data_IF_922598567804
#
_entry.id   IF_922598567804
#
_cell.length_a   1.000
_cell.length_b   1.000
_cell.length_c   1.000
_cell.angle_alpha   90.00
_cell.angle_beta   90.00
_cell.angle_gamma   90.00
#
_symmetry.space_group_name_H-M   'P 1'
#
loop_
_entity.id
_entity.type
_entity.pdbx_description
1 polymer ?
#
# COMPACT_ATOMS: atom_id res chain seq x y z
N UNK A 1 5.90 8.97 12.87
CA UNK A 1 7.13 9.39 12.29
C UNK A 1 6.67 10.16 10.99
N UNK A 2 7.09 11.56 10.81
CA UNK A 2 6.87 12.21 9.83
C UNK A 2 7.48 11.61 8.22
N UNK A 3 6.19 11.78 7.13
CA UNK A 3 7.32 11.48 5.71
C UNK A 3 8.23 12.25 5.45
N UNK A 4 9.35 11.44 5.08
CA UNK A 4 10.48 12.58 3.89
C UNK A 4 9.62 13.01 3.17
N UNK A 5 10.07 14.60 2.61
CA UNK A 5 9.21 15.35 1.32
C UNK A 5 10.29 16.12 1.09
N UNK A 6 11.39 15.83 -0.08
CA UNK A 6 11.06 14.40 -1.03
C UNK A 6 11.28 13.41 -0.67
N UNK A 7 10.02 12.24 -1.35
CA UNK A 7 10.91 10.80 -0.64
C UNK A 7 12.03 10.72 -1.19
N UNK A 8 12.67 10.08 -0.68
CA UNK A 8 14.08 9.32 -0.87
C UNK A 8 13.58 8.49 -2.03
N UNK A 9 14.66 8.18 -2.86
CA UNK A 9 14.88 7.17 -4.01
C UNK A 9 15.14 5.54 -3.58
N UNK A 10 14.31 4.53 -4.19
CA UNK A 10 14.12 3.36 -3.94
C UNK A 10 15.15 2.91 -4.49
N UNK A 11 16.39 1.80 -3.98
CA UNK A 11 17.63 1.73 -4.27
C UNK A 11 17.05 0.79 -5.36
N UNK A 12 18.18 0.37 -6.81
CA UNK A 12 17.89 -0.86 -7.41
C UNK A 12 16.96 -0.70 -8.62
N UNK A 13 16.73 -1.84 -9.56
CA UNK A 13 14.98 -1.81 -9.97
C UNK A 13 14.30 -2.04 -9.97
N UNK A 14 13.43 -1.40 -10.16
CA UNK A 14 12.07 -1.85 -9.72
C UNK A 14 11.70 -3.39 -9.88
N UNK A 15 10.77 -4.17 -8.78
CA UNK A 15 10.52 -5.49 -8.64
C UNK A 15 9.77 -5.43 -9.89
N UNK A 16 9.83 -7.06 -10.35
CA UNK A 16 8.70 -7.81 -11.86
C UNK A 16 7.22 -8.10 -10.93
N UNK A 17 6.42 -7.63 -11.69
CA UNK A 17 5.25 -7.71 -11.65
C UNK A 17 4.09 -8.40 -12.36
N UNK A 18 3.03 -8.80 -12.50
CA UNK A 18 2.20 -8.99 -13.13
C UNK A 18 1.34 -8.24 -14.07
N UNK A 19 0.75 -7.59 -15.26
CA UNK A 19 0.82 -6.89 -16.05
C UNK A 19 -1.05 -7.34 -15.85
N UNK A 20 -1.25 -8.13 -15.12
CA UNK A 20 -3.14 -8.43 -15.02
C UNK A 20 -2.90 -8.40 -13.57
N UNK A 21 -4.66 -8.72 -13.51
CA UNK A 21 -5.21 -9.01 -12.42
C UNK A 21 -5.16 -10.59 -12.47
N UNK A 22 -4.94 -11.19 -11.10
CA UNK A 22 -4.18 -10.39 -10.05
C UNK A 22 -2.95 -10.12 -10.47
N UNK A 23 -2.50 -8.75 -9.41
CA UNK A 23 -1.52 -7.57 -9.74
C UNK A 23 -0.23 -8.57 -8.79
N UNK A 24 0.76 -8.87 -8.88
CA UNK A 24 1.58 -9.72 -8.05
C UNK A 24 2.70 -9.36 -7.89
N UNK A 25 3.60 -8.81 -7.03
CA UNK A 25 5.35 -8.88 -6.96
C UNK A 25 5.97 -10.25 -7.03
N UNK A 26 6.82 -10.18 -7.93
CA UNK A 26 7.45 -11.75 -8.26
C UNK A 26 8.42 -11.69 -7.94
N UNK A 27 9.60 -10.83 -7.61
CA UNK A 27 10.62 -10.53 -7.06
C UNK A 27 10.77 -9.41 -5.63
N UNK A 28 12.09 -9.52 -5.15
CA UNK A 28 12.11 -8.71 -4.66
C UNK A 28 11.61 -8.56 -2.82
N UNK A 29 11.00 -9.37 -2.75
CA UNK A 29 10.15 -9.86 -1.04
C UNK A 29 11.68 -9.92 -0.08
N UNK A 30 11.19 -9.49 0.96
CA UNK A 30 12.17 -9.70 2.21
C UNK A 30 12.73 -10.72 2.26
N UNK A 31 13.79 -11.03 2.44
CA UNK A 31 14.30 -12.24 2.87
C UNK A 31 14.28 -11.89 4.11
N UNK A 32 13.86 -11.56 5.41
CA UNK A 32 13.91 -11.47 7.23
C UNK A 32 12.31 -11.45 6.83
N UNK A 33 11.35 -12.56 7.14
CA UNK A 33 9.92 -12.32 7.78
C UNK A 33 9.85 -11.58 8.60
N UNK A 34 10.51 -10.93 9.85
CA UNK A 34 10.58 -10.01 10.42
C UNK A 34 9.81 -8.61 9.72
N UNK A 35 10.43 -8.39 8.45
CA UNK A 35 10.33 -7.19 7.86
C UNK A 35 8.72 -7.12 7.61
N UNK A 36 7.55 -8.28 6.78
CA UNK A 36 6.66 -7.81 6.86
C UNK A 36 5.83 -7.89 7.97
N UNK A 37 6.57 -8.85 9.02
CA UNK A 37 5.63 -8.82 10.32
C UNK A 37 5.63 -7.60 10.93
N UNK A 38 6.49 -7.03 11.22
CA UNK A 38 6.73 -5.55 12.05
C UNK A 38 5.82 -4.16 10.95
N UNK A 39 6.29 -4.51 9.42
CA UNK A 39 4.95 -3.77 8.86
C UNK A 39 3.45 -3.62 9.17
N UNK A 40 3.11 -5.16 9.08
CA UNK A 40 1.86 -5.42 9.23
C UNK A 40 1.34 -4.86 10.78
N UNK A 41 2.13 -5.13 12.02
CA UNK A 41 2.27 -4.65 13.28
C UNK A 41 1.79 -3.22 13.33
N UNK A 42 2.86 -2.26 12.42
CA UNK A 42 2.35 -1.04 12.45
C UNK A 42 1.22 0.02 11.61
N UNK A 43 0.50 -1.12 10.68
CA UNK A 43 -0.57 -0.76 9.93
C UNK A 43 -1.77 -0.98 10.66
N UNK A 44 -1.52 -2.23 11.39
CA UNK A 44 -2.91 -2.31 12.15
C UNK A 44 -2.54 -1.81 13.06
N UNK A 45 -1.91 -1.14 13.89
CA UNK A 45 -2.19 -0.18 15.20
C UNK A 45 -2.53 1.64 14.69
N UNK A 46 -2.65 1.58 13.38
CA UNK A 46 -2.97 2.62 12.91
C UNK A 46 -4.39 3.20 13.58
N UNK A 47 -4.51 4.82 14.03
CA UNK A 47 -6.02 4.62 14.92
C UNK A 47 -6.96 4.54 13.99
N UNK A 48 -7.77 4.36 14.49
CA UNK A 48 -9.12 3.90 14.03
C UNK A 48 -9.03 2.40 12.68
N UNK A 49 -7.85 2.45 12.11
CA UNK A 49 -7.63 1.14 11.57
C UNK A 49 -8.31 -0.49 12.61
N UNK A 50 -8.84 -1.00 11.61
CA UNK A 50 -9.80 -2.80 11.75
C UNK A 50 -9.06 -3.65 10.75
N UNK A 51 -8.15 -4.42 11.14
CA UNK A 51 -8.04 -5.11 10.43
C UNK A 51 -9.11 -6.84 10.13
N UNK A 52 -9.54 -6.81 8.71
CA UNK A 52 -10.49 -7.89 8.13
C UNK A 52 -10.03 -8.65 6.85
N UNK A 53 -10.95 -9.35 7.11
CA UNK A 53 -10.33 -10.18 5.39
C UNK A 53 -10.49 -9.07 3.74
N UNK A 54 -9.58 -8.83 3.44
CA UNK A 54 -9.85 -7.96 1.99
C UNK A 54 -11.13 -8.54 1.52
N UNK A 55 -12.25 -7.42 0.96
CA UNK A 55 -13.30 -8.06 -0.12
C UNK A 55 -12.62 -8.16 -1.24
N UNK A 56 -11.74 -7.85 -1.83
CA UNK A 56 -11.32 -7.17 -3.15
C UNK A 56 -10.42 -7.84 -3.43
N UNK A 57 -9.18 -8.05 -2.87
CA UNK A 57 -8.03 -8.91 -3.10
C UNK A 57 -8.02 -10.77 -2.55
N UNK A 58 -6.85 -11.00 -2.93
CA UNK A 58 -6.96 -12.45 -3.23
C UNK A 58 -6.91 -12.95 -1.72
N UNK A 59 -7.20 -14.46 -2.00
CA UNK A 59 -7.38 -15.14 -0.28
C UNK A 59 -6.09 -15.19 0.15
N UNK A 60 -6.82 -14.44 1.72
CA UNK A 60 -5.18 -14.10 2.87
C UNK A 60 -5.24 -13.08 2.64
N UNK A 61 -5.29 -12.07 1.96
CA UNK A 61 -5.13 -10.73 2.26
C UNK A 61 -5.64 -10.08 3.20
N UNK A 62 -4.81 -9.23 4.06
CA UNK A 62 -5.55 -8.47 5.49
C UNK A 62 -5.82 -7.12 5.04
N UNK A 63 -6.62 -6.25 4.94
CA UNK A 63 -7.30 -5.38 4.57
C UNK A 63 -7.09 -4.47 5.91
N UNK A 64 -6.83 -3.09 5.93
CA UNK A 64 -6.53 -2.49 6.98
C UNK A 64 -8.24 -1.31 6.62
N UNK A 65 -8.69 -1.68 7.00
CA UNK A 65 -10.35 -1.23 6.99
C UNK A 65 -10.91 0.09 8.42
N UNK A 66 -11.36 1.68 8.08
CA UNK A 66 -11.72 2.07 8.87
C UNK A 66 -12.75 1.78 9.30
N UNK A 67 -12.99 2.39 11.01
CA UNK A 67 -14.04 2.42 12.01
C UNK A 67 -15.17 3.16 11.27
N UNK A 68 -14.99 4.65 11.61
CA UNK A 68 -15.45 5.64 11.06
C UNK A 68 -14.88 6.70 10.36
N UNK A 69 -14.23 6.78 9.19
CA UNK A 69 -14.19 7.14 7.86
C UNK A 69 -14.79 9.15 7.95
N UNK A 70 -13.73 9.90 8.01
CA UNK A 70 -13.87 11.19 7.71
C UNK A 70 -15.19 11.81 6.37
N UNK A 71 -16.28 12.60 6.92
CA UNK A 71 -17.65 12.79 5.68
C UNK A 71 -16.98 12.53 4.33
N UNK A 72 -15.59 12.93 3.83
CA UNK A 72 -14.99 13.65 2.38
C UNK A 72 -14.47 12.77 1.92
N UNK A 73 -14.33 11.65 2.56
CA UNK A 73 -13.06 10.90 1.64
C UNK A 73 -13.64 9.94 0.58
N UNK A 74 -13.10 10.39 -0.66
CA UNK A 74 -13.38 8.86 -1.52
C UNK A 74 -12.66 7.94 -1.73
N UNK A 75 -10.97 8.18 -0.90
CA UNK A 75 -9.88 7.44 -1.07
C UNK A 75 -10.35 6.11 -0.77
N UNK A 76 -10.92 5.19 -1.10
CA UNK A 76 -11.00 4.15 -0.78
C UNK A 76 -11.25 2.93 -1.82
N UNK A 77 -10.80 1.90 -1.49
CA UNK A 77 -10.93 1.03 -3.02
C UNK A 77 -12.06 -0.20 -2.83
N UNK A 78 -12.32 -0.26 -1.66
CA UNK A 78 -13.90 -0.93 -1.43
C UNK A 78 -14.76 -0.49 -0.22
N UNK A 79 -15.72 -0.09 0.03
CA UNK A 79 -16.38 0.37 1.33
C UNK A 79 -15.65 1.24 2.19
N UNK A 80 -14.42 0.96 2.88
CA UNK A 80 -14.24 1.25 4.06
C UNK A 80 -12.67 1.08 3.85
N UNK A 81 -12.34 0.29 3.38
CA UNK A 81 -10.82 -0.26 2.92
C UNK A 81 -10.23 0.40 1.87
N UNK A 82 -8.67 0.98 2.66
CA UNK A 82 -8.13 2.04 1.57
C UNK A 82 -6.90 1.31 1.51
N UNK A 83 -6.31 0.32 2.11
CA UNK A 83 -4.79 -0.48 1.95
C UNK A 83 -5.17 -2.04 2.03
N UNK A 84 -4.55 -2.87 1.25
CA UNK A 84 -4.40 -4.41 2.03
C UNK A 84 -2.86 -5.09 1.48
N UNK A 85 -2.95 -5.58 2.73
CA UNK A 85 -1.82 -6.58 2.52
C UNK A 85 -1.92 -7.82 1.68
N UNK A 86 -0.73 -8.08 0.75
CA UNK A 86 -1.05 -9.63 0.07
C UNK A 86 -0.28 -10.43 1.20
N UNK A 87 -0.62 -11.94 0.95
CA UNK A 87 0.12 -12.90 1.64
C UNK A 87 0.79 -12.96 0.91
N UNK A 88 1.74 -13.97 1.35
CA UNK A 88 2.52 -15.13 0.64
C UNK A 88 2.31 -15.55 -0.91
N UNK A 89 2.76 -15.87 -1.80
CA UNK A 89 4.65 -15.63 -1.28
C UNK A 89 5.00 -14.01 -2.25
N UNK A 90 4.06 -12.69 -2.33
CA UNK A 90 3.85 -11.68 -2.90
C UNK A 90 4.06 -10.70 -1.98
N UNK A 91 3.94 -10.48 -0.55
CA UNK A 91 3.89 -9.43 0.53
C UNK A 91 3.97 -8.05 -0.31
N UNK A 92 3.30 -7.36 -1.40
CA UNK A 92 3.47 -6.07 -1.55
C UNK A 92 1.84 -6.01 -0.56
N UNK A 93 1.57 -4.52 -0.83
CA UNK A 93 0.19 -4.43 -0.90
C UNK A 93 -0.19 -3.49 -1.79
N UNK A 94 -1.85 -3.07 -2.24
CA UNK A 94 -2.69 -1.85 -2.83
C UNK A 94 -2.88 -1.23 -1.80
N UNK A 95 -2.58 0.42 -2.31
CA UNK A 95 -3.19 1.36 -1.48
C UNK A 95 -4.27 2.25 -2.64
N UNK A 96 -5.08 2.98 -1.99
CA UNK A 96 -5.79 4.12 -2.63
C UNK A 96 -5.09 5.41 -2.10
N UNK A 97 -4.07 5.85 -2.35
CA UNK A 97 -3.23 6.91 -1.89
C UNK A 97 -3.59 8.40 -2.78
N UNK A 98 -3.66 9.50 -2.17
CA UNK A 98 -3.67 10.45 -2.31
C UNK A 98 -2.46 11.01 -3.75
N UNK A 99 -3.47 11.81 -4.90
CA UNK A 99 -3.16 11.92 -6.28
C UNK A 99 -0.92 12.62 -6.12
N UNK A 100 -1.44 13.54 -5.39
CA UNK A 100 -0.18 13.87 -4.93
C UNK A 100 1.22 13.07 -4.50
N UNK A 101 0.72 12.22 -3.62
CA UNK A 101 1.28 11.26 -2.99
C UNK A 101 1.87 9.90 -3.87
N UNK A 102 0.80 9.87 -4.57
CA UNK A 102 1.00 8.73 -5.59
C UNK A 102 1.89 8.78 -6.54
N UNK A 103 2.00 10.01 -7.46
CA UNK A 103 3.13 10.55 -8.31
C UNK A 103 4.33 10.33 -7.54
N UNK A 104 4.54 10.87 -6.15
CA UNK A 104 6.06 11.25 -5.41
C UNK A 104 6.36 9.72 -5.46
N UNK A 105 5.38 8.87 -4.87
CA UNK A 105 5.97 7.28 -4.44
C UNK A 105 5.99 6.41 -6.06
N UNK A 106 5.77 6.71 -7.23
CA UNK A 106 5.95 6.82 -8.73
C UNK A 106 7.63 6.48 -9.00
N UNK A 107 7.50 7.90 -8.62
CA UNK A 107 8.93 8.65 -9.27
C UNK A 107 9.87 7.90 -8.15
N UNK A 108 9.92 8.03 -6.82
CA UNK A 108 11.18 7.44 -6.17
C UNK A 108 10.70 6.06 -6.30
N UNK A 109 10.17 5.37 -6.97
CA UNK A 109 10.50 3.98 -7.38
C UNK A 109 9.60 3.03 -6.13
N UNK A 110 8.77 3.37 -5.17
CA UNK A 110 8.26 3.04 -4.33
C UNK A 110 6.98 2.07 -4.64
N UNK A 111 5.94 2.67 -5.86
CA UNK A 111 4.79 2.21 -6.58
C UNK A 111 4.89 2.02 -7.90
N UNK A 112 3.96 1.31 -8.36
CA UNK A 112 3.55 1.37 -9.83
C UNK A 112 1.87 1.02 -9.29
N UNK A 113 1.48 2.17 -10.81
CA UNK A 113 -0.16 1.96 -10.66
C UNK A 113 -0.64 0.49 -11.16
N UNK A 114 -1.70 0.25 -10.47
CA UNK A 114 -2.62 -0.74 -10.74
C UNK A 114 -3.01 -1.60 -12.71
N UNK A 115 -2.64 -2.14 -12.81
CA UNK A 115 -3.42 -2.43 -14.05
C UNK A 115 -4.71 -2.18 -14.48
N UNK A 116 -5.59 -2.75 -13.84
CA UNK A 116 -7.04 -1.94 -14.04
C UNK A 116 -6.95 -0.65 -14.18
N UNK A 117 -6.21 0.21 -13.51
CA UNK A 117 -6.20 1.20 -12.89
C UNK A 117 -5.90 2.39 -14.41
N UNK A 118 -4.88 1.87 -14.98
CA UNK A 118 -4.24 1.96 -16.17
C UNK A 118 -4.96 1.94 -17.44
N UNK A 119 -6.04 0.94 -17.24
CA UNK A 119 -7.26 0.76 -17.77
C UNK A 119 -8.48 1.54 -17.71
N UNK A 120 -8.21 2.83 -16.94
CA UNK A 120 -9.54 3.45 -16.46
C UNK A 120 -10.70 2.64 -16.02
N UNK A 121 -11.16 1.96 -15.68
CA UNK A 121 -11.44 0.88 -14.84
C UNK A 121 -11.63 1.31 -13.63
N UNK A 122 -10.58 1.20 -12.48
CA UNK A 122 -10.74 2.11 -10.92
C UNK A 122 -10.12 3.31 -10.72
N UNK A 123 -10.12 3.61 -10.17
CA UNK A 123 -9.50 5.29 -9.56
C UNK A 123 -7.62 4.99 -9.70
N UNK A 124 -7.59 5.92 -10.72
CA UNK A 124 -5.89 5.70 -11.12
C UNK A 124 -5.08 6.05 -9.82
N UNK A 125 -5.65 6.45 -8.82
CA UNK A 125 -4.87 6.52 -7.36
C UNK A 125 -4.86 5.48 -7.00
N UNK A 126 -4.94 4.34 -7.12
CA UNK A 126 -5.00 2.44 -6.44
C UNK A 126 -3.69 2.30 -7.36
N UNK A 127 -2.76 2.06 -6.38
CA UNK A 127 -0.74 1.45 -6.95
C UNK A 127 -1.00 0.22 -5.85
N UNK A 128 0.21 -0.41 -6.84
CA UNK A 128 0.90 -1.52 -5.95
C UNK A 128 1.94 -0.70 -4.98
N UNK A 129 2.17 -0.80 -3.70
CA UNK A 129 3.27 -0.66 -3.00
C UNK A 129 4.33 -1.76 -2.61
N UNK A 130 5.08 -1.76 -3.45
CA UNK A 130 6.01 -2.89 -3.53
C UNK A 130 6.60 -3.32 -1.67
N UNK A 131 6.68 -4.41 -1.62
CA UNK A 131 7.42 -5.07 -0.28
C UNK A 131 8.66 -4.60 -0.09
N UNK A 132 8.38 -4.29 1.15
CA UNK A 132 9.99 -3.76 1.79
C UNK A 132 11.19 -4.51 2.29
N UNK A 133 11.95 -4.33 1.50
CA UNK A 133 13.06 -5.23 1.52
C UNK A 133 13.67 -5.80 2.95
N UNK A 134 13.78 -4.14 4.03
CA UNK A 134 14.57 -3.89 5.00
C UNK A 134 14.10 -2.92 5.77
N UNK A 135 14.14 -2.58 7.03
CA UNK A 135 13.55 -1.39 7.59
C UNK A 135 13.28 -0.22 7.50
N UNK A 136 14.62 0.27 6.67
CA UNK A 136 14.69 1.68 5.82
C UNK A 136 13.46 2.03 4.90
N UNK A 137 12.86 0.24 4.28
CA UNK A 137 11.85 -0.02 2.97
C UNK A 137 11.00 0.38 3.73
N UNK A 138 10.88 -0.20 5.04
CA UNK A 138 9.11 -0.31 5.86
C UNK A 138 8.91 0.74 6.39
N UNK A 139 10.02 1.86 6.89
CA UNK A 139 9.59 3.34 7.26
C UNK A 139 8.67 4.33 6.28
N UNK A 140 9.38 4.60 4.80
CA UNK A 140 8.95 4.93 3.75
C UNK A 140 7.33 4.27 3.43
N UNK A 141 7.11 2.94 3.35
CA UNK A 141 6.01 1.87 3.05
C UNK A 141 5.16 2.37 3.76
N UNK A 142 5.40 2.55 5.14
CA UNK A 142 4.75 2.39 6.31
C UNK A 142 4.30 3.79 6.68
N UNK A 143 5.35 5.09 6.21
CA UNK A 143 4.87 6.21 6.39
C UNK A 143 3.91 6.37 4.88
N UNK A 144 3.97 6.04 3.84
CA UNK A 144 3.08 6.30 2.86
C UNK A 144 1.68 5.97 3.02
N UNK A 145 1.29 5.23 3.68
CA UNK A 145 0.02 4.27 4.35
C UNK A 145 -0.24 5.19 5.13
N UNK A 146 0.14 5.35 6.12
CA UNK A 146 -0.13 6.50 7.92
C UNK A 146 -0.37 7.62 7.03
N UNK A 147 0.30 8.31 6.16
CA UNK A 147 -0.21 9.63 5.86
C UNK A 147 -1.27 9.70 5.05
N UNK A 148 -1.67 8.77 4.26
CA UNK A 148 -2.73 8.51 3.40
C UNK A 148 -3.65 8.30 4.86
N UNK A 149 -3.41 7.26 5.46
CA UNK A 149 -4.70 7.37 6.75
C UNK A 149 -4.76 8.54 7.45
N UNK A 150 -3.87 9.39 7.80
CA UNK A 150 -4.10 10.98 8.11
C UNK A 150 -4.96 11.69 7.21
N UNK A 151 -5.71 11.53 6.33
CA UNK A 151 -6.56 12.29 5.74
C UNK A 151 -7.48 11.29 5.84
N UNK A 152 -8.11 10.11 6.09
CA UNK A 152 -8.77 9.40 5.75
C UNK A 152 -9.73 9.63 7.20
N UNK A 153 -9.18 10.09 8.51
CA UNK A 153 -9.63 10.48 9.46
C UNK A 153 -10.38 11.60 10.11
N UNK A 154 -11.20 11.90 11.00
CA UNK A 154 -12.10 13.46 11.31
C UNK A 154 -10.82 14.15 11.93
#
# INVERSE_FOLDING_TARGET
>A
MTLATPLPTRSGPRPRTTPSNPHTQLDQQPADPSIREQLAARLFALPGVVERPSAISVPGARALTLRQPGPRSPMFMVGKEFAHLHPAPDFSLHAALPRELMVEAIEAGWAEPHPIARLGLIPETIVMLYAPRDENELDVVAGLVTATQALLVP
#
